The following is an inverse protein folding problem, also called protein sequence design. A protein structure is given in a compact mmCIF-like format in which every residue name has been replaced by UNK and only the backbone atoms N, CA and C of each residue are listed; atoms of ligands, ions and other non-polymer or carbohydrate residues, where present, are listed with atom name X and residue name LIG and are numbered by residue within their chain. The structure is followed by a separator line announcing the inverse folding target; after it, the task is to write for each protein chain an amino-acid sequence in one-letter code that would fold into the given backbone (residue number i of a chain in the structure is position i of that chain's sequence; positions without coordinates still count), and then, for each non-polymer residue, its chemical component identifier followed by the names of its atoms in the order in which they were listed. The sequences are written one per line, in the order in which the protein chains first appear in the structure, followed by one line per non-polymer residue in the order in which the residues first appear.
data_IF_835767677696
#
_entry.id   IF_835767677696
#
_cell.length_a   1.000
_cell.length_b   1.000
_cell.length_c   1.000
_cell.angle_alpha   90.00
_cell.angle_beta   90.00
_cell.angle_gamma   90.00
#
_symmetry.space_group_name_H-M   'P 1'
#
loop_
_entity.id
_entity.type
_entity.pdbx_description
1 polymer ?
#
# COMPACT_ATOMS: atom_id res chain seq x y z
N UNK A 1 11.33 4.61 26.79
CA UNK A 1 10.65 3.17 26.50
C UNK A 1 11.48 2.30 25.43
N UNK A 2 11.86 1.10 25.79
CA UNK A 2 12.20 0.61 24.33
C UNK A 2 11.33 0.15 23.62
N UNK A 3 10.85 0.40 22.48
CA UNK A 3 9.77 -0.16 21.48
C UNK A 3 10.78 -1.45 20.96
N UNK A 4 10.57 -2.40 21.01
CA UNK A 4 10.89 -3.67 20.54
C UNK A 4 11.58 -3.33 19.22
N UNK A 5 12.68 -3.51 19.08
CA UNK A 5 13.55 -3.24 17.56
C UNK A 5 13.08 -4.58 16.58
N UNK A 6 11.83 -5.22 16.71
CA UNK A 6 12.26 -6.62 16.18
C UNK A 6 11.24 -6.04 14.66
N UNK A 7 11.44 -6.38 13.70
CA UNK A 7 11.64 -6.78 12.15
C UNK A 7 10.17 -6.76 12.28
N UNK A 8 9.26 -6.41 11.50
CA UNK A 8 8.04 -6.73 11.03
C UNK A 8 7.48 -7.79 10.12
N UNK A 9 7.12 -9.08 10.75
CA UNK A 9 7.41 -9.92 9.38
C UNK A 9 5.51 -10.49 9.16
N UNK A 10 6.17 -12.11 8.49
CA UNK A 10 4.82 -12.66 8.14
C UNK A 10 4.29 -13.01 9.41
N UNK A 11 4.62 -13.02 10.77
CA UNK A 11 3.93 -13.60 11.82
C UNK A 11 3.20 -12.50 12.30
N UNK A 12 3.55 -11.36 12.37
CA UNK A 12 3.28 -9.62 12.36
C UNK A 12 1.94 -9.25 11.83
N UNK A 13 1.82 -9.60 10.53
CA UNK A 13 0.89 -9.66 9.39
C UNK A 13 -0.35 -9.89 10.01
N UNK A 14 0.19 -11.09 9.96
CA UNK A 14 -1.27 -12.26 10.45
C UNK A 14 -1.87 -11.99 11.57
N UNK A 15 -1.52 -11.17 12.20
CA UNK A 15 -2.49 -11.11 13.34
C UNK A 15 -3.37 -9.50 12.85
N UNK A 16 -3.13 -9.02 11.65
CA UNK A 16 -3.84 -8.27 11.08
C UNK A 16 -5.24 -8.67 10.43
N UNK A 17 -4.85 -9.50 9.88
CA UNK A 17 -5.95 -10.90 8.94
C UNK A 17 -6.86 -11.44 10.34
N UNK A 18 -6.76 -10.77 11.23
CA UNK A 18 -7.36 -11.60 12.04
C UNK A 18 -9.08 -10.72 12.50
N UNK A 19 -8.84 -9.72 11.57
CA UNK A 19 -10.05 -8.92 11.76
C UNK A 19 -10.38 -8.51 10.44
N UNK A 20 -11.59 -8.26 9.76
CA UNK A 20 -11.85 -7.68 8.40
C UNK A 20 -10.92 -6.07 8.09
N UNK A 21 -10.00 -5.56 7.45
CA UNK A 21 -8.97 -4.91 6.96
C UNK A 21 -9.89 -3.82 5.97
N UNK A 22 -9.98 -2.44 6.68
CA UNK A 22 -10.03 -1.22 5.74
C UNK A 22 -8.77 -0.65 5.40
N UNK A 23 -8.29 -0.76 4.44
CA UNK A 23 -6.85 0.14 4.21
C UNK A 23 -7.62 1.42 3.33
N UNK A 24 -7.05 2.10 3.85
CA UNK A 24 -7.34 3.91 3.12
C UNK A 24 -6.23 3.50 1.15
N UNK A 25 -7.22 3.59 0.43
CA UNK A 25 -6.73 3.70 -0.88
C UNK A 25 -5.83 4.62 -0.96
N UNK A 26 -4.76 5.15 -1.60
CA UNK A 26 -3.92 6.30 -1.71
C UNK A 26 -4.11 7.09 -0.49
N UNK A 27 -4.73 6.65 0.82
CA UNK A 27 -5.23 7.57 1.84
C UNK A 27 -6.84 7.73 1.51
N UNK A 28 -7.46 8.66 1.97
CA UNK A 28 -8.91 8.65 1.34
C UNK A 28 -9.11 9.44 0.30
N UNK A 29 -8.30 8.80 -0.73
CA UNK A 29 -8.40 9.64 -2.26
C UNK A 29 -9.51 10.28 -2.60
N UNK A 30 -10.88 9.78 -2.35
CA UNK A 30 -12.01 10.45 -2.65
C UNK A 30 -12.56 11.38 -1.84
N UNK A 31 -11.89 11.69 -0.63
CA UNK A 31 -12.47 12.75 -0.16
C UNK A 31 -11.42 14.23 0.53
N UNK A 32 -10.06 13.72 0.04
CA UNK A 32 -8.63 14.54 -0.41
C UNK A 32 -7.93 13.90 -1.55
N UNK A 33 -6.96 15.12 -2.09
CA UNK A 33 -6.12 14.68 -3.16
C UNK A 33 -5.32 13.42 -2.73
N UNK A 34 -5.28 12.56 -4.02
CA UNK A 34 -4.75 11.35 -3.53
C UNK A 34 -3.58 11.60 -3.10
N UNK A 35 -2.82 10.13 -2.63
CA UNK A 35 -1.46 10.54 -2.01
C UNK A 35 -0.44 11.41 -1.70
N UNK A 36 -1.43 12.26 -0.77
CA UNK A 36 -1.32 13.47 -0.31
C UNK A 36 -1.45 13.17 1.49
N UNK A 37 -0.28 14.02 2.36
CA UNK A 37 -0.49 13.90 3.54
C UNK A 37 -1.70 14.02 4.60
N UNK A 38 -2.60 14.95 3.88
CA UNK A 38 -4.32 15.14 4.43
C UNK A 38 -4.87 13.84 4.30
N UNK A 39 -4.99 13.35 2.84
CA UNK A 39 -4.89 12.38 2.25
C UNK A 39 -5.55 10.57 3.53
N UNK A 40 -3.86 10.84 4.04
CA UNK A 40 -3.11 9.52 4.67
C UNK A 40 -4.13 10.10 5.93
N UNK A 41 -4.07 10.83 6.47
CA UNK A 41 -4.31 11.34 7.58
C UNK A 41 -5.86 11.44 7.98
N UNK A 42 -6.61 12.12 7.17
CA UNK A 42 -8.24 11.80 6.81
C UNK A 42 -8.57 9.85 6.70
N UNK A 43 -7.94 9.34 6.32
CA UNK A 43 -7.98 7.58 6.51
C UNK A 43 -8.19 7.23 7.85
N UNK A 44 -6.93 7.47 8.26
CA UNK A 44 -6.49 6.89 9.62
C UNK A 44 -6.99 7.74 10.69
N UNK A 45 -7.90 8.86 10.71
CA UNK A 45 -8.44 9.63 11.51
C UNK A 45 -10.06 8.59 11.55
N UNK A 46 -10.24 8.36 10.80
CA UNK A 46 -11.50 7.48 10.24
C UNK A 46 -11.24 6.38 10.77
N UNK A 47 -10.63 6.03 11.50
CA UNK A 47 -10.50 4.76 11.85
C UNK A 47 -10.05 3.45 10.86
N UNK A 48 -9.60 3.82 9.59
CA UNK A 48 -8.45 2.84 8.37
C UNK A 48 -7.65 2.18 9.64
N UNK A 49 -7.83 0.90 9.30
CA UNK A 49 -6.18 -0.11 10.04
C UNK A 49 -5.33 -0.21 9.22
N UNK A 50 -5.19 0.68 8.17
CA UNK A 50 -3.99 1.06 7.70
C UNK A 50 -4.18 1.99 6.24
N UNK A 51 -3.26 2.48 5.89
CA UNK A 51 -3.14 3.20 4.06
C UNK A 51 -2.64 2.23 3.23
N UNK A 52 -2.83 2.85 1.85
CA UNK A 52 -2.34 2.08 1.12
C UNK A 52 -1.52 3.25 0.37
N UNK A 53 -0.06 3.58 -0.43
CA UNK A 53 0.41 4.65 -1.23
C UNK A 53 1.03 3.41 -2.47
N UNK A 54 1.67 4.66 -3.45
CA UNK A 54 2.14 4.68 -4.35
C UNK A 54 4.03 4.71 -4.75
N UNK A 55 4.98 4.39 -4.65
CA UNK A 55 6.11 4.88 -4.79
C UNK A 55 6.60 4.75 -6.13
N UNK A 56 7.61 5.99 -6.33
CA UNK A 56 8.60 6.05 -7.07
C UNK A 56 10.13 6.86 -6.94
N UNK A 57 10.62 6.11 -7.85
CA UNK A 57 12.13 6.42 -7.06
C UNK A 57 12.68 7.54 -8.14
N UNK A 58 13.44 8.79 -7.32
CA UNK A 58 13.58 9.96 -7.93
C UNK A 58 14.80 10.33 -7.50
N UNK A 59 15.78 10.83 -8.55
CA UNK A 59 17.30 11.16 -7.76
C UNK A 59 17.20 12.75 -7.05
N UNK A 60 18.13 12.27 -5.88
CA UNK A 60 18.22 13.98 -5.47
C UNK A 60 19.93 14.70 -6.47
N UNK A 61 19.79 15.67 -5.71
CA UNK A 61 20.97 16.38 -6.68
C UNK A 61 22.76 15.61 -6.29
N UNK A 62 22.76 15.15 -5.35
CA UNK A 62 23.82 14.03 -5.37
C UNK A 62 23.99 13.12 -6.30
N UNK A 63 22.85 12.41 -6.79
CA UNK A 63 22.29 11.47 -7.23
C UNK A 63 21.91 10.15 -6.87
N UNK A 64 21.52 10.62 -5.44
CA UNK A 64 21.06 9.58 -4.33
C UNK A 64 19.32 8.88 -4.36
N UNK A 65 19.06 8.52 -4.65
CA UNK A 65 17.54 7.97 -4.75
C UNK A 65 16.66 7.98 -3.50
N UNK A 66 15.73 8.54 -3.75
CA UNK A 66 14.65 9.19 -2.57
C UNK A 66 13.50 8.23 -3.15
N UNK A 67 12.35 8.21 -2.33
CA UNK A 67 11.18 8.08 -2.31
C UNK A 67 9.96 8.84 -2.34
N UNK A 68 9.29 9.15 -3.65
CA UNK A 68 8.14 10.21 -3.73
C UNK A 68 7.08 9.14 -3.95
N UNK A 69 5.60 9.57 -3.17
CA UNK A 69 4.31 9.10 -3.45
C UNK A 69 3.55 9.81 -4.38
N UNK A 70 3.54 9.55 -5.68
CA UNK A 70 2.51 9.68 -6.32
C UNK A 70 2.36 8.15 -6.97
N UNK A 71 1.55 7.86 -7.79
CA UNK A 71 1.03 6.50 -8.58
C UNK A 71 1.12 6.62 -10.05
N UNK A 72 0.89 7.64 -10.74
CA UNK A 72 1.12 7.82 -12.23
C UNK A 72 2.60 7.85 -12.51
N UNK A 73 3.37 7.32 -13.53
CA UNK A 73 4.32 7.47 -14.44
C UNK A 73 4.58 9.33 -14.71
N UNK A 74 3.88 9.80 -14.49
CA UNK A 74 3.85 11.26 -15.15
C UNK A 74 3.10 12.23 -13.77
N UNK A 75 3.45 13.40 -14.06
CA UNK A 75 2.94 14.23 -12.65
C UNK A 75 1.56 14.90 -12.91
N UNK A 76 1.47 14.77 -14.33
CA UNK A 76 0.51 15.14 -14.67
C UNK A 76 -0.96 15.35 -14.40
N UNK A 77 -1.54 14.67 -14.17
CA UNK A 77 -2.82 14.19 -14.01
C UNK A 77 -3.05 14.77 -12.45
N UNK A 78 -2.11 14.58 -11.38
CA UNK A 78 -2.59 15.06 -9.58
C UNK A 78 -1.74 16.41 -9.11
N UNK A 79 -0.83 17.43 -10.28
CA UNK A 79 -0.20 17.83 -10.13
C UNK A 79 0.00 19.32 -11.33
N UNK A 80 0.07 20.51 -10.66
CA UNK A 80 0.37 21.64 -11.68
C UNK A 80 1.53 21.62 -12.49
N UNK A 81 2.62 20.29 -12.71
CA UNK A 81 3.77 19.81 -13.27
C UNK A 81 3.30 18.94 -14.68
N UNK A 82 4.76 18.95 -15.66
CA UNK A 82 4.41 17.84 -16.64
C UNK A 82 5.39 17.08 -16.82
N UNK A 83 5.24 15.58 -17.41
CA UNK A 83 6.21 14.79 -17.52
C UNK A 83 6.85 13.96 -17.09
N UNK A 84 7.14 12.87 -17.38
CA UNK A 84 7.70 12.00 -15.98
C UNK A 84 8.17 11.78 -14.80
N UNK A 85 7.90 11.28 -13.91
CA UNK A 85 8.07 11.38 -12.75
C UNK A 85 10.14 11.40 -12.45
N UNK A 86 10.34 10.02 -13.45
CA UNK A 86 11.50 9.76 -13.36
C UNK A 86 12.50 10.85 -13.59
N UNK A 87 12.55 11.85 -14.78
CA UNK A 87 13.11 12.64 -15.13
C UNK A 87 12.83 14.44 -13.90
N UNK A 88 12.32 14.52 -12.85
CA UNK A 88 12.04 14.92 -12.09
C UNK A 88 13.35 15.13 -10.78
N UNK A 89 13.99 15.83 -10.03
CA UNK A 89 14.68 15.66 -9.17
C UNK A 89 13.65 15.77 -7.88
N UNK A 90 13.91 15.38 -6.64
CA UNK A 90 13.25 15.39 -5.11
C UNK A 90 12.98 16.90 -5.05
N UNK A 91 13.87 18.07 -5.53
CA UNK A 91 13.76 19.55 -5.22
C UNK A 91 12.49 19.33 -6.06
N UNK A 92 12.31 19.45 -7.62
CA UNK A 92 11.81 20.00 -8.67
C UNK A 92 9.86 19.36 -8.05
N UNK A 93 9.98 17.85 -7.63
CA UNK A 93 8.97 17.28 -7.32
C UNK A 93 8.41 18.10 -5.68
N UNK A 94 9.16 18.51 -5.09
CA UNK A 94 8.78 19.33 -3.82
C UNK A 94 7.97 20.69 -4.21
N UNK A 95 8.11 21.11 -5.16
CA UNK A 95 7.85 22.61 -5.61
C UNK A 95 6.10 22.28 -6.57
N UNK A 96 5.64 20.87 -6.72
CA UNK A 96 5.07 20.40 -7.22
C UNK A 96 3.37 20.43 -6.29
N UNK A 97 2.33 21.19 -6.78
CA UNK A 97 1.17 21.24 -6.26
C UNK A 97 0.43 19.86 -6.56
N UNK A 98 0.19 18.99 -5.61
CA UNK A 98 -0.86 17.79 -5.83
C UNK A 98 -2.18 17.53 -5.69
N UNK A 99 -2.64 19.10 -5.85
CA UNK A 99 -4.23 19.62 -4.97
C UNK A 99 -3.96 20.00 -4.47
N UNK A 100 -5.02 21.69 -4.06
CA UNK A 100 -5.51 22.35 -2.64
C UNK A 100 -4.13 22.73 -2.48
N UNK A 101 -3.25 22.38 -2.73
CA UNK A 101 -1.81 23.40 -2.46
C UNK A 101 -0.91 22.47 -1.52
N UNK A 102 -1.38 21.02 -1.72
CA UNK A 102 -0.24 19.94 -1.25
C UNK A 102 0.68 19.37 -2.10
N UNK A 103 1.50 19.04 -1.14
CA UNK A 103 3.20 18.53 -2.08
C UNK A 103 2.65 17.03 -2.22
N UNK A 104 3.58 16.54 -3.09
CA UNK A 104 3.83 15.24 -3.02
C UNK A 104 4.41 14.78 -1.90
N UNK A 105 4.43 14.07 -1.03
CA UNK A 105 5.05 13.62 0.24
C UNK A 105 6.52 12.96 -0.59
N UNK A 106 7.70 12.20 0.59
CA UNK A 106 8.37 11.90 0.74
C UNK A 106 7.90 10.28 1.47
N UNK A 107 8.24 9.74 1.16
CA UNK A 107 7.79 7.81 2.17
C UNK A 107 8.17 8.43 3.27
N UNK A 108 9.18 8.63 3.58
CA UNK A 108 9.54 9.33 5.17
C UNK A 108 8.60 9.70 5.67
N UNK A 109 7.59 10.58 5.13
CA UNK A 109 6.82 11.95 5.92
C UNK A 109 5.82 10.72 5.69
N UNK A 110 4.95 10.54 5.34
CA UNK A 110 3.90 9.32 5.10
C UNK A 110 4.19 8.23 6.33
N UNK A 111 5.29 7.63 6.62
CA UNK A 111 5.89 6.87 7.42
C UNK A 111 5.72 7.32 8.86
N UNK A 112 6.63 8.47 9.05
CA UNK A 112 6.06 9.79 10.10
C UNK A 112 4.94 9.84 10.43
N UNK A 113 3.63 10.19 9.69
CA UNK A 113 2.75 10.76 9.81
C UNK A 113 1.88 9.35 10.77
N UNK A 114 1.91 7.88 10.36
CA UNK A 114 1.53 6.98 10.68
C UNK A 114 2.11 6.18 11.69
N UNK A 115 3.44 6.56 12.09
CA UNK A 115 4.16 6.20 13.31
C UNK A 115 3.38 7.17 14.27
N UNK A 116 2.24 8.25 14.25
CA UNK A 116 2.12 9.55 15.68
C UNK A 116 0.55 8.21 15.47
N UNK A 117 0.27 7.27 14.76
CA UNK A 117 -1.22 7.00 15.30
C UNK A 117 -1.15 5.50 15.57
N UNK A 118 -0.48 6.00 16.47
CA UNK A 118 0.16 4.32 17.54
C UNK A 118 -1.21 4.43 19.00
N UNK A 119 -2.44 3.90 18.55
CA UNK A 119 -3.46 3.88 19.72
C UNK A 119 -2.98 2.32 20.31
N UNK A 120 -3.74 0.88 19.82
CA UNK A 120 -3.53 -0.17 20.22
C UNK A 120 -2.98 -1.08 19.65
N UNK A 121 -3.26 -0.50 18.10
CA UNK A 121 -2.43 -1.50 16.61
C UNK A 121 -1.83 -0.06 16.17
N UNK A 122 -0.49 -0.37 15.81
CA UNK A 122 0.27 0.55 14.60
C UNK A 122 -0.66 0.31 12.60
N UNK A 123 -0.58 1.59 12.30
CA UNK A 123 -1.20 1.75 11.12
C UNK A 123 -0.54 0.82 10.03
N UNK A 124 -1.06 -0.19 9.30
CA UNK A 124 -0.28 -1.33 8.41
C UNK A 124 -0.45 -0.09 6.90
N UNK A 125 1.05 -0.45 6.47
CA UNK A 125 1.43 0.52 5.50
C UNK A 125 1.50 -0.56 4.14
N UNK A 126 0.62 -0.20 3.52
CA UNK A 126 0.69 -0.92 1.98
C UNK A 126 1.50 0.23 1.13
N UNK A 127 2.99 0.00 0.64
CA UNK A 127 3.77 0.23 -0.23
C UNK A 127 3.57 -0.31 -1.71
N UNK A 128 2.98 -0.06 -2.75
CA UNK A 128 3.12 -0.08 -4.22
C UNK A 128 4.12 0.37 -4.50
N UNK A 129 5.00 -0.97 -5.22
CA UNK A 129 5.88 -0.20 -5.83
C UNK A 129 6.14 0.38 -7.55
N UNK A 130 6.12 1.12 -7.64
CA UNK A 130 5.57 1.79 -9.19
C UNK A 130 6.86 1.61 -9.84
N UNK A 131 6.99 1.83 -11.40
CA UNK A 131 7.48 1.76 -12.05
C UNK A 131 9.11 0.59 -12.34
N UNK A 132 10.50 1.19 -12.59
CA UNK A 132 11.57 0.27 -12.23
C UNK A 132 12.36 0.89 -11.35
N UNK A 133 12.95 -0.07 -10.58
CA UNK A 133 14.22 -0.22 -9.80
C UNK A 133 13.69 0.79 -8.63
N UNK A 134 12.25 0.74 -7.86
CA UNK A 134 11.91 1.14 -6.88
C UNK A 134 11.92 -0.19 -5.62
N UNK A 135 12.50 -1.10 -6.41
CA UNK A 135 12.74 -2.53 -5.17
C UNK A 135 13.64 -2.37 -3.85
N UNK A 136 14.95 -2.10 -4.82
CA UNK A 136 15.92 -1.54 -3.73
C UNK A 136 16.18 -0.29 -3.05
N UNK A 137 15.61 1.13 -3.25
CA UNK A 137 15.56 1.65 -2.54
C UNK A 137 14.66 1.86 -1.07
N UNK A 138 13.49 1.08 -1.78
CA UNK A 138 12.41 1.01 -1.14
C UNK A 138 12.56 0.19 0.32
N UNK A 139 13.82 -1.15 0.13
CA UNK A 139 14.33 -2.28 0.85
C UNK A 139 15.58 -1.17 1.74
N UNK A 140 16.27 -0.68 1.20
CA UNK A 140 17.23 0.24 2.01
C UNK A 140 16.54 1.05 3.30
N UNK A 141 14.95 1.82 2.69
CA UNK A 141 14.62 2.98 3.41
C UNK A 141 13.84 1.75 4.65
N UNK A 142 13.03 0.61 4.32
CA UNK A 142 12.61 -0.26 5.33
C UNK A 142 13.70 -0.51 6.37
N UNK A 143 15.06 -0.91 6.05
CA UNK A 143 16.31 -1.17 7.13
C UNK A 143 16.88 -0.21 8.22
N UNK A 144 16.23 1.03 7.67
CA UNK A 144 16.33 1.94 8.41
C UNK A 144 15.65 3.02 9.30
N UNK A 145 14.22 2.30 8.94
CA UNK A 145 13.38 2.02 9.70
C UNK A 145 12.22 1.12 10.07
N UNK A 146 13.19 0.23 11.19
CA UNK A 146 12.73 -1.28 11.61
C UNK A 146 11.42 -0.52 12.94
N UNK A 147 10.61 -1.65 12.12
CA UNK A 147 9.18 -1.85 14.01
C UNK A 147 8.12 -0.75 12.45
N UNK A 148 8.16 -0.69 11.79
CA UNK A 148 7.08 -0.17 11.07
C UNK A 148 6.21 -1.36 10.22
N UNK A 149 4.81 -1.26 10.40
CA UNK A 149 4.02 -2.23 9.90
C UNK A 149 3.75 -2.09 8.73
N UNK A 150 4.44 -3.05 7.36
CA UNK A 150 4.41 -2.92 6.29
C UNK A 150 4.21 -3.91 5.38
N UNK A 151 3.41 -3.91 4.50
CA UNK A 151 3.00 -4.72 3.45
C UNK A 151 3.95 -3.62 1.91
N UNK A 152 5.00 -4.25 1.13
CA UNK A 152 4.94 -4.07 -0.09
C UNK A 152 4.07 -4.56 -1.30
N UNK A 153 3.98 -4.19 -2.04
CA UNK A 153 2.91 -5.11 -3.16
C UNK A 153 3.65 -3.99 -4.42
N UNK A 154 3.51 -5.22 -5.78
CA UNK A 154 3.57 -4.36 -6.67
C UNK A 154 2.60 -5.23 -7.91
N UNK A 155 2.22 -4.50 -8.84
CA UNK A 155 1.61 -5.45 -10.52
C UNK A 155 2.94 -5.61 -11.29
N UNK A 156 4.13 -5.14 -10.96
CA UNK A 156 5.13 -5.82 -11.25
C UNK A 156 6.01 -6.56 -10.31
N UNK A 157 5.73 -8.03 -10.76
CA UNK A 157 6.07 -8.78 -10.01
C UNK A 157 7.51 -9.47 -9.94
N UNK A 158 8.75 -8.74 -11.47
CA UNK A 158 9.51 -8.89 -10.92
C UNK A 158 10.66 -7.51 -10.04
N UNK A 159 9.80 -6.82 -10.33
CA UNK A 159 9.92 -5.46 -8.81
C UNK A 159 10.28 -6.28 -7.83
N UNK A 160 8.84 -7.17 -7.16
CA UNK A 160 8.74 -7.76 -5.79
C UNK A 160 9.47 -9.03 -6.07
N UNK A 161 10.21 -9.33 -6.60
CA UNK A 161 11.37 -10.68 -6.52
C UNK A 161 12.99 -10.18 -5.99
N UNK A 162 13.07 -8.40 -7.32
CA UNK A 162 14.66 -7.81 -6.80
C UNK A 162 13.89 -7.00 -4.85
N UNK A 163 13.08 -6.73 -5.14
CA UNK A 163 12.48 -6.25 -3.13
C UNK A 163 12.96 -7.73 -2.39
N UNK A 164 12.50 -8.91 -2.69
CA UNK A 164 12.80 -10.47 -1.92
C UNK A 164 14.00 -10.82 -1.92
N UNK A 165 15.06 -10.25 -3.17
CA UNK A 165 16.58 -10.29 -3.37
C UNK A 165 17.19 -9.66 -2.12
N UNK A 166 17.01 -8.50 -1.99
CA UNK A 166 17.36 -7.29 -0.79
C UNK A 166 16.78 -7.61 0.75
N UNK A 167 15.40 -7.67 0.66
CA UNK A 167 14.29 -8.19 2.02
C UNK A 167 14.00 -8.82 2.09
N UNK A 168 14.49 -10.16 2.69
CA UNK A 168 13.75 -11.56 3.35
C UNK A 168 12.75 -11.39 4.45
N UNK A 169 12.83 -10.73 5.50
CA UNK A 169 11.60 -10.60 5.79
C UNK A 169 10.31 -10.01 5.84
N UNK A 170 10.48 -8.72 5.47
CA UNK A 170 9.23 -7.67 5.34
C UNK A 170 7.84 -8.40 4.51
N UNK A 171 6.81 -8.39 4.39
CA UNK A 171 5.55 -8.98 4.01
C UNK A 171 5.90 -8.40 2.28
N UNK A 172 5.70 -9.30 1.56
CA UNK A 172 5.19 -9.10 0.27
C UNK A 172 3.33 -9.41 -0.50
N UNK A 173 3.08 -8.76 -0.91
CA UNK A 173 1.71 -9.17 -2.15
C UNK A 173 1.56 -8.85 -3.28
N UNK A 174 1.90 -9.75 -4.16
CA UNK A 174 1.72 -9.63 -5.66
C UNK A 174 -0.13 -8.74 -6.14
N UNK A 175 -0.11 -7.85 -6.57
CA UNK A 175 -0.83 -7.41 -7.54
C UNK A 175 -1.95 -8.38 -8.86
N UNK A 176 -3.12 -8.54 -8.69
CA UNK A 176 -3.69 -9.10 -10.18
C UNK A 176 -5.14 -8.19 -10.67
N UNK A 177 -4.89 -7.60 -11.38
CA UNK A 177 -5.76 -6.62 -12.09
C UNK A 177 -6.92 -7.76 -13.13
N UNK A 178 -6.60 -8.99 -13.58
CA UNK A 178 -7.01 -10.12 -14.05
C UNK A 178 -6.19 -11.96 -14.20
N UNK A 179 -7.29 -12.44 -14.54
CA UNK A 179 -6.53 -13.90 -14.25
C UNK A 179 -5.53 -14.31 -15.44
N UNK A 180 -4.34 -14.10 -15.29
CA UNK A 180 -3.23 -14.73 -15.83
C UNK A 180 -2.29 -15.49 -15.22
N UNK A 181 -2.09 -16.72 -15.90
CA UNK A 181 -1.39 -17.61 -15.51
C UNK A 181 -1.93 -18.09 -13.96
N UNK A 182 -0.97 -18.68 -13.26
CA UNK A 182 -1.36 -19.48 -11.69
C UNK A 182 -0.89 -18.30 -10.65
N UNK A 183 -1.98 -17.79 -10.02
CA UNK A 183 -1.71 -16.48 -9.46
C UNK A 183 -1.19 -17.10 -8.08
N UNK A 184 -1.67 -18.02 -7.55
CA UNK A 184 -1.16 -19.11 -6.18
C UNK A 184 0.23 -19.25 -6.66
N UNK A 185 0.66 -20.02 -7.44
CA UNK A 185 2.09 -20.19 -7.89
C UNK A 185 3.26 -19.02 -7.96
N UNK A 186 2.63 -18.21 -8.62
CA UNK A 186 3.16 -16.37 -8.65
C UNK A 186 3.47 -16.10 -6.95
N UNK A 187 2.45 -16.21 -6.00
CA UNK A 187 2.09 -15.91 -4.94
C UNK A 187 3.29 -16.14 -3.85
N UNK A 188 3.53 -18.09 -4.03
CA UNK A 188 4.26 -18.82 -3.77
C UNK A 188 5.71 -18.90 -3.97
N UNK A 189 5.82 -18.40 -5.06
CA UNK A 189 7.10 -18.33 -6.03
C UNK A 189 7.85 -17.01 -5.15
N UNK A 190 7.05 -15.52 -4.73
CA UNK A 190 7.59 -14.74 -4.34
C UNK A 190 7.41 -14.61 -2.90
N UNK A 191 6.86 -15.91 -2.07
CA UNK A 191 6.89 -16.09 -1.04
C UNK A 191 5.97 -14.64 -0.83
N UNK A 192 4.71 -14.59 -1.37
CA UNK A 192 3.55 -14.03 -0.37
C UNK A 192 3.20 -13.92 0.60
N UNK A 193 2.60 -12.68 1.51
CA UNK A 193 2.09 -13.17 2.55
C UNK A 193 0.81 -12.57 2.24
N UNK A 194 0.01 -12.30 1.44
CA UNK A 194 -1.66 -12.44 0.70
C UNK A 194 -1.28 -11.86 -0.52
N UNK A 195 -2.41 -12.31 -1.05
CA UNK A 195 -2.71 -11.29 -2.74
C UNK A 195 -3.58 -10.30 -2.73
N UNK A 196 -3.17 -9.21 -3.35
CA UNK A 196 -3.50 -8.23 -3.88
C UNK A 196 -4.64 -8.42 -4.90
N UNK A 197 -6.02 -8.30 -5.50
CA UNK A 197 -6.42 -8.07 -6.60
C UNK A 197 -7.68 -7.98 -6.72
N UNK A 198 -8.30 -7.15 -7.67
CA UNK A 198 -9.44 -6.11 -8.69
C UNK A 198 -10.31 -6.62 -8.13
N UNK A 199 -11.13 -6.19 -7.83
CA UNK A 199 -13.05 -6.44 -7.73
C UNK A 199 -13.48 -7.65 -8.35
N UNK A 200 -13.22 -7.26 -9.85
CA UNK A 200 -13.43 -8.24 -11.28
C UNK A 200 -13.20 -10.08 -11.01
N UNK A 201 -12.02 -9.68 -10.29
CA UNK A 201 -11.34 -10.88 -10.03
C UNK A 201 -11.75 -12.02 -8.92
N UNK A 202 -12.17 -10.97 -7.93
CA UNK A 202 -12.73 -12.05 -6.68
C UNK A 202 -14.23 -12.42 -6.76
N UNK A 203 -14.54 -13.67 -7.33
CA UNK A 203 -14.89 -14.73 -7.19
C UNK A 203 -15.09 -15.63 -5.82
N UNK A 204 -16.17 -15.93 -5.66
CA UNK A 204 -16.75 -17.10 -4.64
C UNK A 204 -15.48 -18.19 -5.06
N UNK A 205 -15.52 -18.82 -5.96
CA UNK A 205 -14.71 -20.12 -6.48
C UNK A 205 -13.07 -20.06 -6.35
N UNK A 206 -12.62 -17.82 -6.81
CA UNK A 206 -11.18 -17.94 -6.76
C UNK A 206 -10.60 -17.91 -5.30
N UNK A 207 -11.66 -16.79 -4.20
CA UNK A 207 -11.61 -16.86 -2.82
C UNK A 207 -11.46 -18.10 -1.93
N UNK A 208 -12.20 -18.87 -2.28
CA UNK A 208 -12.10 -20.36 -1.78
C UNK A 208 -10.85 -21.11 -2.19
N UNK A 209 -10.55 -20.87 -3.04
CA UNK A 209 -9.00 -21.97 -3.61
C UNK A 209 -7.35 -21.00 -2.89
N UNK A 210 -8.12 -19.75 -2.64
CA UNK A 210 -6.92 -18.88 -2.08
C UNK A 210 -7.14 -19.27 -0.32
N UNK A 211 -8.38 -19.34 -0.09
CA UNK A 211 -8.29 -19.93 1.20
C UNK A 211 -8.21 -20.99 1.56
N UNK A 212 -7.97 -21.94 0.73
CA UNK A 212 -7.81 -23.61 0.80
C UNK A 212 -6.00 -23.56 0.48
N UNK A 213 -5.72 -22.96 0.09
CA UNK A 213 -4.21 -22.73 0.44
C UNK A 213 -3.64 -21.66 1.24
N UNK A 214 -4.46 -21.15 2.52
CA UNK A 214 -3.88 -20.58 3.29
C UNK A 214 -3.02 -18.97 2.79
N UNK A 215 -3.48 -18.60 1.83
CA UNK A 215 -3.22 -17.67 1.41
C UNK A 215 -4.69 -15.94 1.21
N UNK A 216 -4.32 -15.63 2.36
CA UNK A 216 -5.12 -14.18 2.38
C UNK A 216 -5.44 -13.09 1.16
N UNK A 217 -6.36 -12.82 1.28
CA UNK A 217 -6.67 -12.02 0.13
C UNK A 217 -7.08 -10.48 0.46
N UNK A 218 -6.67 -9.63 0.20
CA UNK A 218 -7.07 -7.97 -0.24
C UNK A 218 -7.85 -7.73 -1.49
N UNK A 219 -8.69 -6.79 -1.88
CA UNK A 219 -9.43 -6.96 -2.50
C UNK A 219 -9.43 -4.92 -2.80
N UNK A 220 -9.34 -4.29 -4.10
CA UNK A 220 -9.10 -3.28 -4.27
C UNK A 220 -9.94 -2.84 -5.61
N UNK A 221 -10.42 -1.64 -5.98
CA UNK A 221 -10.70 -0.35 -4.92
C UNK A 221 -12.18 -0.97 -4.19
N UNK A 222 -12.81 -1.04 -3.25
CA UNK A 222 -14.11 -1.28 -2.71
C UNK A 222 -14.31 0.09 -2.27
N UNK A 223 -15.57 1.02 -2.42
CA UNK A 223 -16.06 2.30 -2.39
C UNK A 223 -17.36 2.02 -2.07
N UNK A 224 -18.08 0.88 -2.08
CA UNK A 224 -19.46 0.55 -1.60
C UNK A 224 -19.48 -0.82 -0.54
N UNK A 225 -20.41 -0.46 0.25
CA UNK A 225 -20.71 -0.81 1.67
C UNK A 225 -21.26 -2.45 1.27
N UNK A 226 -21.79 -2.57 0.26
CA UNK A 226 -22.89 -3.45 0.10
C UNK A 226 -21.85 -4.74 -0.33
N UNK A 227 -20.87 -3.93 -1.25
CA UNK A 227 -19.86 -4.92 -2.05
C UNK A 227 -19.03 -5.30 -1.40
N UNK A 228 -18.72 -4.55 0.00
CA UNK A 228 -17.64 -4.46 1.10
C UNK A 228 -18.27 -5.64 1.81
N UNK A 229 -19.31 -5.88 1.95
CA UNK A 229 -20.31 -7.29 3.31
C UNK A 229 -20.25 -8.45 2.41
N UNK A 230 -20.74 -8.09 0.80
CA UNK A 230 -20.27 -9.88 0.30
C UNK A 230 -18.46 -10.47 0.01
N UNK A 231 -17.74 -9.46 -0.27
CA UNK A 231 -16.29 -9.72 0.06
C UNK A 231 -16.20 -10.25 1.55
N UNK A 232 -16.54 -9.45 2.43
CA UNK A 232 -16.39 -10.21 4.00
C UNK A 232 -17.02 -11.27 4.15
N UNK A 233 -18.02 -11.97 3.23
CA UNK A 233 -19.09 -13.01 3.61
C UNK A 233 -18.54 -14.08 2.81
N UNK A 234 -17.81 -13.47 1.81
CA UNK A 234 -16.95 -14.65 1.08
C UNK A 234 -15.46 -15.26 1.59
N UNK A 235 -15.30 -14.22 2.65
CA UNK A 235 -13.86 -14.66 3.35
C UNK A 235 -12.92 -13.82 3.41
N UNK A 236 -12.49 -12.82 2.29
CA UNK A 236 -12.23 -11.81 2.03
C UNK A 236 -10.92 -11.11 3.22
N UNK A 237 -9.74 -11.04 3.28
CA UNK A 237 -9.17 -10.68 4.57
C UNK A 237 -9.25 -8.57 4.57
N UNK A 238 -9.71 -8.28 3.72
CA UNK A 238 -9.68 -7.03 3.88
C UNK A 238 -10.10 -5.96 2.15
N UNK A 239 -10.18 -4.68 2.21
CA UNK A 239 -10.52 -4.09 1.34
C UNK A 239 -9.63 -2.68 1.05
N UNK A 240 -9.26 -2.79 0.00
CA UNK A 240 -8.71 -0.90 -0.16
C UNK A 240 -9.68 0.25 -0.50
N UNK A 241 -9.98 1.28 -0.22
CA UNK A 241 -11.03 1.84 -0.34
C UNK A 241 -10.78 3.17 -0.57
N UNK A 242 -11.31 4.27 -1.53
CA UNK A 242 -10.76 6.01 -1.57
C UNK A 242 -11.66 6.25 -0.63
N UNK A 243 -13.22 5.86 0.10
CA UNK A 243 -14.30 6.26 0.57
C UNK A 243 -14.17 5.31 2.17
N UNK A 244 -13.03 5.54 3.05
CA UNK A 244 -13.69 5.05 4.53
C UNK A 244 -14.44 5.77 4.66
N UNK A 245 -15.29 6.74 4.81
CA UNK A 245 -16.45 7.41 5.16
C UNK A 245 -17.98 6.65 5.05
N UNK A 246 -17.76 5.58 3.85
CA UNK A 246 -18.70 4.49 3.62
C UNK A 246 -18.80 3.43 4.01
N UNK A 247 -17.59 3.14 4.44
CA UNK A 247 -17.57 1.40 4.88
C UNK A 247 -16.80 1.35 6.77
N UNK A 248 -16.54 2.64 7.49
CA UNK A 248 -15.97 2.08 8.64
C UNK A 248 -16.97 2.15 10.00
N UNK A 249 -17.72 3.62 9.98
CA UNK A 249 -19.11 3.76 10.18
C UNK A 249 -20.20 2.42 10.68
N UNK A 250 -20.26 1.34 9.89
CA UNK A 250 -21.05 0.21 9.47
C UNK A 250 -19.99 -1.02 9.97
N UNK A 251 -19.04 -1.01 9.64
CA UNK A 251 -18.06 -2.36 9.91
C UNK A 251 -17.53 -2.45 11.40
N UNK A 252 -17.46 -1.24 12.06
CA UNK A 252 -17.19 -1.08 13.39
C UNK A 252 -18.20 -1.76 14.36
N UNK A 253 -19.39 -1.90 13.72
CA UNK A 253 -20.87 -2.38 14.66
C UNK A 253 -20.76 -3.83 14.61
#
# INVERSE_FOLDING_TARGET
MNKDNTPFDRSALASYFLEFLVIGHRGAAGLAPENTLPSFRKALDMGCQGVELDVHAVNDASGEQQLVVIHDDTVDRTTNGRGPVSLHTIEQIAELDAGDGNRIPRLAEVTALAAGYIADTQPLINIELKGKGTAAPTARFLRTHPGLAVLVSSFNHEELAAFRETDKTTPVAPLFERARGNMLETATQLGASCINMSTRMAKPSLIEQCREAGMPVLVYTVNQLHETQRLKAMGVAGVFTDRPDNLIPVIAR
#
